data_IF_677028019403
#
_entry.id   IF_677028019403
#
_cell.length_a   1.000
_cell.length_b   1.000
_cell.length_c   1.000
_cell.angle_alpha   90.00
_cell.angle_beta   90.00
_cell.angle_gamma   90.00
#
_symmetry.space_group_name_H-M   'P 1'
#
loop_
_entity.id
_entity.type
_entity.pdbx_description
1 polymer ?
#
# COMPACT_ATOMS: atom_id res chain seq x y z
N UNK A 1 8.12 22.15 -3.55
CA UNK A 1 6.38 21.99 -2.87
C UNK A 1 7.29 21.76 -1.49
N UNK A 2 6.55 22.79 -0.28
CA UNK A 2 7.32 23.23 0.56
C UNK A 2 6.17 21.97 1.75
N UNK A 3 7.00 22.09 2.95
CA UNK A 3 6.06 20.70 3.36
C UNK A 3 4.67 21.41 3.93
N UNK A 4 4.19 22.82 4.12
CA UNK A 4 2.81 22.43 4.11
C UNK A 4 2.01 22.54 3.01
N UNK A 5 2.62 22.66 2.31
CA UNK A 5 1.63 22.48 0.85
C UNK A 5 1.68 20.97 0.42
N UNK A 6 2.37 20.13 0.92
CA UNK A 6 3.14 18.85 0.29
C UNK A 6 1.71 18.21 1.38
N UNK A 7 1.54 18.34 2.82
CA UNK A 7 0.95 18.01 3.67
C UNK A 7 -0.81 18.27 3.39
N UNK A 8 -1.19 19.55 2.68
CA UNK A 8 -2.42 19.45 3.05
C UNK A 8 -2.53 19.13 1.41
N UNK A 9 -2.10 18.37 0.63
CA UNK A 9 -2.66 17.87 -0.24
C UNK A 9 -2.18 16.06 0.62
N UNK A 10 -1.51 16.23 0.54
CA UNK A 10 -1.79 14.62 2.04
C UNK A 10 -3.06 14.31 2.78
N UNK A 11 -3.30 15.58 3.36
CA UNK A 11 -4.75 15.67 4.10
C UNK A 11 -5.96 15.35 2.95
N UNK A 12 -5.81 16.15 1.71
CA UNK A 12 -6.92 16.03 1.15
C UNK A 12 -7.38 14.84 0.75
N UNK A 13 -5.84 13.89 0.23
CA UNK A 13 -6.02 12.39 0.04
C UNK A 13 -6.32 11.49 0.81
N UNK A 14 -6.42 11.39 2.40
CA UNK A 14 -6.03 10.56 3.39
C UNK A 14 -8.14 11.22 3.65
N UNK A 15 -8.24 12.21 3.29
CA UNK A 15 -9.92 12.45 3.81
C UNK A 15 -10.67 11.95 2.53
N UNK A 16 -10.60 11.94 1.12
CA UNK A 16 -11.42 12.05 0.43
C UNK A 16 -11.27 10.28 -0.19
N UNK A 17 -10.19 9.83 -0.44
CA UNK A 17 -9.78 8.75 -1.08
C UNK A 17 -8.73 7.79 0.08
N UNK A 18 -8.60 8.08 0.77
CA UNK A 18 -8.03 6.71 1.97
C UNK A 18 -7.63 5.85 1.26
N UNK A 19 -8.67 4.85 0.90
CA UNK A 19 -8.23 3.33 -0.06
C UNK A 19 -6.82 3.90 -0.93
N UNK A 20 -7.21 4.63 -1.54
CA UNK A 20 -6.61 5.08 -2.91
C UNK A 20 -4.85 5.49 -2.25
N UNK A 21 -5.20 6.47 -1.18
CA UNK A 21 -3.78 6.49 -0.61
C UNK A 21 -3.55 5.52 0.34
N UNK A 22 -3.73 4.77 0.36
CA UNK A 22 -2.92 4.04 1.21
C UNK A 22 -2.24 2.96 0.36
N UNK A 23 -3.11 2.37 -1.10
CA UNK A 23 -2.79 1.55 -1.62
C UNK A 23 -1.46 2.08 -2.06
N UNK A 24 -1.11 3.59 -2.69
CA UNK A 24 -0.04 4.41 -3.27
C UNK A 24 1.12 4.35 -2.38
N UNK A 25 1.25 4.54 -1.15
CA UNK A 25 2.21 4.03 -0.19
C UNK A 25 2.20 2.90 -0.21
N UNK A 26 1.76 1.51 -0.03
CA UNK A 26 2.56 0.47 0.02
C UNK A 26 2.94 0.01 -1.60
N UNK A 27 2.04 0.55 -2.77
CA UNK A 27 3.03 0.74 -4.01
C UNK A 27 4.50 1.40 -3.52
N UNK A 28 4.87 2.85 -3.51
CA UNK A 28 5.75 2.82 -3.33
C UNK A 28 7.03 2.02 -2.04
N UNK A 29 6.38 1.92 -1.50
CA UNK A 29 7.12 1.28 -0.21
C UNK A 29 7.96 0.21 -0.59
N UNK A 30 6.97 -0.84 -1.33
CA UNK A 30 6.95 -2.40 -1.54
C UNK A 30 7.16 -2.88 -2.80
N UNK A 31 7.18 -1.78 -3.76
CA UNK A 31 7.52 -1.80 -5.36
C UNK A 31 6.46 -2.65 -5.99
N UNK A 32 5.44 -2.38 -5.74
CA UNK A 32 4.29 -3.41 -6.30
C UNK A 32 3.07 -2.43 -7.06
N UNK A 33 3.09 -2.83 -8.47
CA UNK A 33 1.95 -2.27 -9.25
C UNK A 33 1.03 -2.50 -9.30
N UNK A 34 0.66 -3.84 -8.48
CA UNK A 34 -0.31 -4.62 -9.47
C UNK A 34 -1.81 -4.62 -8.33
N UNK A 35 -2.44 -4.06 -9.16
CA UNK A 35 -3.78 -3.27 -8.35
C UNK A 35 -4.56 -4.59 -7.62
N UNK A 36 -4.63 -5.67 -8.15
CA UNK A 36 -5.28 -6.75 -7.19
C UNK A 36 -4.33 -7.26 -5.81
N UNK A 37 -3.21 -7.21 -6.19
CA UNK A 37 -2.31 -7.52 -5.05
C UNK A 37 -2.68 -6.19 -3.98
N UNK A 38 -2.24 -4.87 -4.34
CA UNK A 38 -2.88 -3.68 -3.42
C UNK A 38 -4.10 -3.88 -2.81
N UNK A 39 -5.28 -4.11 -3.42
CA UNK A 39 -6.33 -4.25 -3.01
C UNK A 39 -6.24 -5.24 -2.03
N UNK A 40 -5.36 -6.29 -1.79
CA UNK A 40 -5.66 -7.39 -0.96
C UNK A 40 -4.71 -7.18 0.15
N UNK A 41 -3.50 -6.35 -0.26
CA UNK A 41 -3.24 -6.02 1.29
C UNK A 41 -3.95 -4.37 1.83
N UNK A 42 -4.52 -3.90 1.40
CA UNK A 42 -5.47 -2.80 2.16
C UNK A 42 -6.29 -3.17 2.91
N UNK A 43 -7.41 -4.16 2.28
CA UNK A 43 -8.25 -5.15 2.79
C UNK A 43 -7.65 -6.12 4.47
N UNK A 44 -6.47 -6.60 4.56
CA UNK A 44 -6.15 -7.07 5.20
C UNK A 44 -5.42 -6.22 6.78
N UNK A 45 -5.21 -4.98 5.82
CA UNK A 45 -4.64 -3.65 6.63
C UNK A 45 -5.77 -3.51 7.23
N UNK A 46 -6.61 -3.18 7.14
CA UNK A 46 -8.40 -2.74 7.20
C UNK A 46 -8.33 -3.61 8.41
N UNK A 47 -8.93 -4.98 8.43
CA UNK A 47 -8.93 -6.01 8.94
C UNK A 47 -8.19 -6.04 9.95
N UNK A 48 -7.05 -5.13 10.58
CA UNK A 48 -5.73 -5.65 11.57
C UNK A 48 -5.59 -4.21 12.45
N UNK A 49 -6.42 -4.17 13.28
CA UNK A 49 -6.32 -2.77 14.31
C UNK A 49 -4.96 -2.38 14.75
N UNK A 50 -3.85 -3.77 14.03
CA UNK A 50 -2.72 -3.76 15.32
C UNK A 50 -1.46 -3.11 14.35
N UNK A 51 -1.40 -3.17 13.31
CA UNK A 51 -0.91 -3.31 11.66
C UNK A 51 -0.87 -1.57 11.53
N UNK A 52 0.51 -0.62 11.74
CA UNK A 52 0.43 0.58 11.08
C UNK A 52 0.93 0.48 9.68
N UNK A 53 0.90 1.65 8.84
CA UNK A 53 1.25 1.55 7.49
C UNK A 53 2.24 1.15 6.84
N UNK A 54 3.57 1.47 7.99
CA UNK A 54 4.85 0.99 7.94
C UNK A 54 5.38 -0.36 8.36
N UNK A 55 4.65 -1.46 8.45
CA UNK A 55 4.99 -2.73 8.79
C UNK A 55 5.27 -3.48 7.98
N UNK A 56 6.45 -4.44 8.56
CA UNK A 56 7.16 -5.37 8.01
C UNK A 56 6.21 -6.75 7.69
N UNK A 57 5.24 -6.88 8.40
CA UNK A 57 3.49 -7.59 7.97
C UNK A 57 3.25 -7.49 6.44
N UNK A 58 3.65 -6.84 5.71
CA UNK A 58 3.56 -6.62 4.23
C UNK A 58 4.69 -7.69 3.60
N UNK A 59 5.61 -7.14 4.36
CA UNK A 59 6.36 -8.20 3.20
C UNK A 59 6.07 -10.13 3.01
N UNK A 60 5.31 -10.41 4.58
CA UNK A 60 5.19 -11.58 4.44
C UNK A 60 3.93 -11.74 3.52
N UNK A 61 2.89 -10.62 3.37
CA UNK A 61 1.72 -11.25 2.84
C UNK A 61 1.79 -11.30 1.81
N UNK A 62 2.98 -9.98 1.26
CA UNK A 62 3.28 -10.13 -0.09
C UNK A 62 4.09 -11.40 -1.00
N UNK A 63 4.89 -12.55 -0.07
CA UNK A 63 5.60 -13.69 0.00
C UNK A 63 4.04 -14.72 -0.68
N UNK A 64 3.42 -14.48 0.59
CA UNK A 64 1.98 -15.31 0.77
C UNK A 64 1.22 -15.05 -0.70
N UNK A 65 1.03 -13.39 -1.15
CA UNK A 65 0.88 -13.58 -2.16
C UNK A 65 1.41 -14.13 -3.45
N UNK A 66 2.62 -14.18 -3.42
CA UNK A 66 3.68 -14.87 -4.79
C UNK A 66 3.64 -16.40 -4.69
N UNK A 67 3.67 -17.00 -3.21
CA UNK A 67 3.22 -18.16 -3.15
C UNK A 67 2.28 -18.85 -4.12
N UNK A 68 1.35 -18.10 -3.75
CA UNK A 68 -0.10 -18.32 -3.74
C UNK A 68 -0.03 -17.86 -5.80
N UNK A 69 0.97 -17.72 -6.34
CA UNK A 69 0.64 -17.18 -8.03
C UNK A 69 0.04 -15.80 -8.17
N UNK A 70 -0.64 -15.16 -7.31
CA UNK A 70 -1.76 -13.78 -7.27
C UNK A 70 -0.69 -12.64 -7.54
N UNK A 71 0.40 -13.19 -6.97
CA UNK A 71 1.35 -11.91 -7.72
C UNK A 71 2.54 -12.35 -8.54
N UNK A 72 3.04 -11.48 -10.02
CA UNK A 72 3.99 -11.94 -11.00
C UNK A 72 5.41 -10.61 -10.39
N UNK A 73 6.20 -10.90 -10.52
CA UNK A 73 7.42 -10.06 -10.35
C UNK A 73 7.39 -9.19 -11.07
N UNK A 74 6.81 -7.86 -11.38
CA UNK A 74 6.73 -6.47 -12.07
C UNK A 74 8.44 -6.34 -11.94
N UNK A 75 9.13 -6.02 -13.43
CA UNK A 75 10.60 -5.53 -13.02
C UNK A 75 11.20 -4.10 -13.00
N UNK A 76 11.57 -4.33 -12.06
CA UNK A 76 11.76 -2.86 -11.55
C UNK A 76 12.10 -1.95 -12.28
N UNK A 77 11.39 -0.41 -12.86
CA UNK A 77 11.86 0.47 -13.96
C UNK A 77 12.76 1.41 -13.02
#
# INVERSE_FOLDING_TARGET
MDYKTMRDRIEDMVNDNYRDFVKEIISMEKGINDESALVKLYDAYMDNDTVNLLHEEFDYMIEDLREQGQIKDLPYV
#
